data_IF_488328543864
#
_entry.id   IF_488328543864
#
_cell.length_a   1.000
_cell.length_b   1.000
_cell.length_c   1.000
_cell.angle_alpha   90.00
_cell.angle_beta   90.00
_cell.angle_gamma   90.00
#
_symmetry.space_group_name_H-M   'P 1'
#
loop_
_entity.id
_entity.type
_entity.pdbx_description
1 polymer ?
#
# COMPACT_ATOMS: atom_id res chain seq x y z
N UNK A 1 -1.68 -21.95 -5.04
CA UNK A 1 -1.16 -22.75 -6.18
C UNK A 1 -1.14 -24.22 -6.10
N UNK A 2 -0.31 -24.30 -4.58
CA UNK A 2 -0.09 -26.34 -4.25
C UNK A 2 -1.66 -26.80 -3.92
N UNK A 3 -2.46 -25.76 -3.10
CA UNK A 3 -3.98 -26.77 -2.85
C UNK A 3 -4.40 -26.92 -4.01
N UNK A 4 -4.62 -26.07 -5.63
CA UNK A 4 -5.04 -26.25 -6.62
C UNK A 4 -4.67 -27.39 -7.57
N UNK A 5 -2.97 -27.08 -7.86
CA UNK A 5 -2.01 -28.46 -8.21
C UNK A 5 -2.44 -29.46 -7.38
N UNK A 6 -2.44 -29.72 -5.86
CA UNK A 6 -2.95 -31.15 -5.46
C UNK A 6 -4.46 -31.79 -5.38
N UNK A 7 -5.38 -30.59 -5.67
CA UNK A 7 -6.99 -30.62 -5.85
C UNK A 7 -6.92 -30.82 -7.48
N UNK A 8 -6.39 -30.68 -8.64
CA UNK A 8 -6.71 -31.05 -10.18
C UNK A 8 -5.54 -32.71 -10.00
N UNK A 9 -4.80 -32.94 -9.41
CA UNK A 9 -3.90 -34.17 -9.69
C UNK A 9 -4.78 -34.80 -8.74
N UNK A 10 -5.51 -34.86 -7.72
CA UNK A 10 -6.50 -35.84 -7.10
C UNK A 10 -7.66 -36.19 -7.66
N UNK A 11 -7.77 -35.24 -9.02
CA UNK A 11 -9.55 -35.36 -9.17
C UNK A 11 -9.40 -35.80 -11.13
N UNK A 12 -7.65 -35.82 -10.86
CA UNK A 12 -7.17 -36.60 -12.50
C UNK A 12 -8.22 -37.86 -13.15
N UNK A 13 -8.44 -38.56 -12.22
CA UNK A 13 -8.76 -39.98 -12.04
C UNK A 13 -10.22 -39.77 -12.77
N UNK A 14 -11.01 -38.62 -12.58
CA UNK A 14 -12.36 -38.41 -12.78
C UNK A 14 -12.56 -37.32 -14.16
N UNK A 15 -11.89 -37.41 -14.94
CA UNK A 15 -12.37 -36.17 -15.76
C UNK A 15 -12.16 -36.76 -16.98
N UNK A 16 -11.12 -37.70 -17.72
CA UNK A 16 -10.85 -37.66 -18.54
C UNK A 16 -9.82 -37.00 -19.03
N UNK A 17 -9.33 -37.17 -20.34
CA UNK A 17 -8.36 -36.44 -21.20
C UNK A 17 -9.07 -35.36 -21.43
N UNK A 18 -10.44 -35.19 -22.00
CA UNK A 18 -11.14 -34.52 -22.51
C UNK A 18 -11.78 -33.14 -21.46
N UNK A 19 -12.26 -33.50 -20.32
CA UNK A 19 -12.70 -33.21 -19.04
C UNK A 19 -11.40 -32.22 -18.36
N UNK A 20 -10.04 -32.88 -18.67
CA UNK A 20 -9.41 -32.02 -17.72
C UNK A 20 -8.68 -31.05 -19.62
N UNK A 21 -8.95 -31.35 -20.35
CA UNK A 21 -8.48 -29.91 -21.28
C UNK A 21 -9.91 -28.83 -21.38
N UNK A 22 -11.01 -29.32 -20.78
CA UNK A 22 -12.24 -27.98 -20.67
C UNK A 22 -11.78 -27.51 -19.24
N UNK A 23 -11.28 -28.17 -18.34
CA UNK A 23 -11.24 -26.99 -17.01
C UNK A 23 -9.95 -26.50 -17.40
N UNK A 24 -9.10 -27.21 -18.20
CA UNK A 24 -7.83 -26.23 -18.40
C UNK A 24 -7.95 -24.93 -19.41
N UNK A 25 -8.62 -25.62 -20.44
CA UNK A 25 -9.00 -24.26 -21.14
C UNK A 25 -9.63 -23.10 -20.06
N UNK A 26 -11.05 -23.26 -19.25
CA UNK A 26 -11.22 -22.35 -18.48
C UNK A 26 -10.57 -21.71 -17.32
N UNK A 27 -9.79 -22.35 -16.58
CA UNK A 27 -8.84 -21.29 -16.10
C UNK A 27 -7.63 -20.70 -17.24
N UNK A 28 -7.15 -21.45 -18.41
CA UNK A 28 -6.82 -19.91 -19.16
C UNK A 28 -7.20 -19.32 -19.01
N UNK A 29 -8.61 -19.25 -20.15
CA UNK A 29 -9.99 -17.74 -20.22
C UNK A 29 -9.84 -16.66 -18.92
N UNK A 30 -10.05 -17.87 -17.29
CA UNK A 30 -10.00 -17.00 -16.47
C UNK A 30 -8.81 -16.18 -15.31
N UNK A 31 -7.68 -16.39 -16.28
CA UNK A 31 -6.51 -15.60 -15.80
C UNK A 31 -5.82 -15.02 -17.13
N UNK A 32 -6.19 -15.28 -18.47
CA UNK A 32 -5.80 -14.66 -19.38
C UNK A 32 -6.57 -12.98 -19.44
N UNK A 33 -7.98 -13.34 -19.27
CA UNK A 33 -8.66 -11.88 -19.29
C UNK A 33 -8.39 -10.85 -18.45
N UNK A 34 -8.37 -11.10 -17.06
CA UNK A 34 -7.45 -9.80 -16.33
C UNK A 34 -5.95 -9.99 -16.71
N UNK A 35 -5.09 -10.65 -16.87
CA UNK A 35 -3.86 -10.77 -16.66
C UNK A 35 -3.86 -9.61 -18.24
N UNK A 36 -4.43 -10.24 -19.47
CA UNK A 36 -4.61 -9.01 -20.74
C UNK A 36 -5.18 -7.80 -20.60
N UNK A 37 -6.32 -7.59 -19.60
CA UNK A 37 -7.16 -6.56 -19.14
C UNK A 37 -5.84 -5.49 -18.48
N UNK A 38 -4.97 -5.90 -17.74
CA UNK A 38 -3.75 -5.61 -16.96
C UNK A 38 -2.83 -4.92 -18.01
N UNK A 39 -2.02 -5.80 -18.95
CA UNK A 39 -1.30 -5.53 -19.55
C UNK A 39 -1.47 -4.81 -20.83
N UNK A 40 -2.53 -4.72 -21.07
CA UNK A 40 -3.10 -3.77 -21.90
C UNK A 40 -3.28 -2.36 -21.54
N UNK A 41 -3.94 -2.09 -20.02
CA UNK A 41 -4.16 -0.61 -19.69
C UNK A 41 -2.28 -0.31 -19.43
N UNK A 42 -1.91 -1.21 -18.55
CA UNK A 42 -0.41 -1.10 -18.29
C UNK A 42 0.34 -0.29 -19.28
N UNK A 43 0.36 -1.57 -20.49
CA UNK A 43 1.02 -1.42 -21.64
C UNK A 43 0.68 -0.07 -22.57
N UNK A 44 -0.53 0.52 -21.99
CA UNK A 44 -0.76 1.73 -23.11
C UNK A 44 0.03 3.18 -22.69
N UNK A 45 -0.28 2.49 -21.13
CA UNK A 45 0.78 3.93 -20.51
C UNK A 45 2.04 3.73 -20.77
N UNK A 46 2.51 2.72 -20.79
CA UNK A 46 4.06 2.27 -21.03
C UNK A 46 4.57 3.23 -22.47
N UNK A 47 3.73 2.70 -23.72
CA UNK A 47 4.23 3.03 -24.50
C UNK A 47 3.62 4.80 -25.30
N UNK A 48 2.92 5.15 -24.42
CA UNK A 48 2.78 6.39 -24.36
C UNK A 48 3.62 7.68 -23.83
N UNK A 49 4.20 6.64 -22.57
CA UNK A 49 5.23 7.52 -22.54
C UNK A 49 6.85 7.25 -23.36
N UNK A 50 6.80 6.06 -23.51
CA UNK A 50 7.78 5.96 -24.89
C UNK A 50 8.11 6.88 -25.66
N UNK A 51 6.98 7.02 -26.46
CA UNK A 51 6.57 8.01 -27.68
C UNK A 51 6.60 9.20 -26.84
N UNK A 52 6.39 10.01 -25.76
CA UNK A 52 6.56 11.11 -25.53
C UNK A 52 7.79 11.60 -24.78
N UNK A 53 8.59 10.64 -23.94
CA UNK A 53 9.29 10.97 -23.11
C UNK A 53 10.87 10.16 -23.74
N UNK A 54 10.62 8.92 -23.87
CA UNK A 54 11.58 8.12 -24.75
C UNK A 54 11.88 6.44 -23.72
N UNK A 55 11.32 6.47 -22.78
CA UNK A 55 10.99 5.63 -21.81
C UNK A 55 9.79 4.80 -21.76
N UNK A 56 9.69 2.95 -21.72
CA UNK A 56 8.50 2.25 -21.43
C UNK A 56 9.03 2.41 -20.21
N UNK A 57 8.06 3.09 -19.28
CA UNK A 57 7.55 2.79 -17.91
C UNK A 57 6.80 3.61 -17.31
N UNK A 58 6.45 3.54 -16.27
CA UNK A 58 4.96 3.98 -15.88
C UNK A 58 5.02 4.61 -14.25
N UNK A 59 6.52 4.38 -13.87
CA UNK A 59 6.39 5.15 -12.61
C UNK A 59 8.30 4.85 -12.32
N UNK A 60 8.76 6.18 -11.85
CA UNK A 60 10.14 6.36 -12.15
C UNK A 60 10.91 5.57 -11.02
N UNK A 61 10.33 5.72 -9.73
CA UNK A 61 10.59 4.67 -8.29
C UNK A 61 10.71 3.21 -8.65
N UNK A 62 10.07 2.89 -9.53
CA UNK A 62 10.32 1.28 -10.10
C UNK A 62 11.65 1.26 -11.43
N UNK A 63 12.34 2.35 -11.84
CA UNK A 63 13.58 2.22 -12.05
C UNK A 63 14.82 1.50 -11.93
N UNK A 64 15.92 1.22 -12.22
CA UNK A 64 16.39 0.31 -11.80
C UNK A 64 17.67 1.77 -11.77
N UNK A 65 18.12 2.69 -12.33
CA UNK A 65 18.87 4.07 -12.33
C UNK A 65 18.42 4.78 -11.10
N UNK A 66 16.82 4.98 -10.72
CA UNK A 66 16.77 5.72 -9.45
C UNK A 66 16.94 4.80 -8.30
N UNK A 67 16.64 3.54 -8.29
CA UNK A 67 16.74 2.80 -6.98
C UNK A 67 18.17 2.53 -6.74
N UNK A 68 18.70 2.53 -7.74
CA UNK A 68 20.10 2.28 -7.20
C UNK A 68 20.94 3.75 -6.87
N UNK A 69 20.80 4.90 -7.29
CA UNK A 69 21.16 6.07 -6.50
C UNK A 69 20.16 6.01 -5.10
N UNK A 70 19.01 5.99 -4.70
CA UNK A 70 18.57 5.74 -3.89
C UNK A 70 18.99 4.58 -2.31
N UNK A 71 19.13 3.62 -3.11
CA UNK A 71 20.33 2.57 -2.28
C UNK A 71 21.74 2.91 -2.07
N UNK A 72 22.39 3.66 -2.89
CA UNK A 72 23.79 3.69 -2.54
C UNK A 72 23.25 4.99 -1.60
N UNK A 73 22.60 6.05 -1.53
CA UNK A 73 22.61 6.94 -0.45
C UNK A 73 21.75 6.53 0.68
N UNK A 74 21.11 5.47 0.70
CA UNK A 74 19.98 4.78 1.63
C UNK A 74 21.60 4.27 2.76
N UNK A 75 22.90 3.34 1.72
CA UNK A 75 23.22 2.68 2.66
C UNK A 75 24.72 3.51 3.41
N UNK A 76 24.81 4.51 2.86
CA UNK A 76 25.89 5.47 3.63
C UNK A 76 25.20 5.36 5.01
N UNK A 77 26.65 4.94 6.04
CA UNK A 77 26.38 4.47 7.70
C UNK A 77 26.48 6.10 8.59
N UNK A 78 24.71 5.63 9.19
CA UNK A 78 24.48 7.01 10.03
C UNK A 78 25.45 6.88 11.30
N UNK A 79 25.50 7.92 12.10
CA UNK A 79 25.51 7.62 13.75
C UNK A 79 24.89 7.39 14.36
N UNK A 80 23.67 8.02 14.46
CA UNK A 80 22.83 7.67 15.02
C UNK A 80 21.26 7.16 14.23
N UNK A 81 20.92 6.17 14.52
CA UNK A 81 19.59 5.29 13.85
C UNK A 81 18.29 6.04 14.70
N UNK A 82 17.31 6.61 13.56
CA UNK A 82 16.41 6.80 14.15
C UNK A 82 15.29 6.33 12.78
N UNK A 83 14.14 5.95 13.68
CA UNK A 83 12.56 5.34 12.46
C UNK A 83 12.37 6.62 11.08
N UNK A 84 12.12 5.86 10.55
CA UNK A 84 11.59 6.47 9.26
C UNK A 84 12.57 7.91 8.92
N UNK A 85 13.99 7.40 8.94
CA UNK A 85 14.93 8.28 8.19
C UNK A 85 16.21 7.52 7.78
N UNK A 86 16.52 7.92 6.31
CA UNK A 86 16.93 7.04 5.53
C UNK A 86 18.18 7.26 5.01
N UNK A 87 18.28 9.15 5.16
CA UNK A 87 19.21 9.58 4.36
C UNK A 87 19.40 10.55 5.46
N UNK A 88 20.13 10.90 6.80
CA UNK A 88 20.15 12.31 7.98
C UNK A 88 21.36 13.00 7.37
N UNK A 89 21.28 13.89 8.08
CA UNK A 89 21.96 14.98 7.95
C UNK A 89 23.73 14.29 7.52
N UNK A 90 23.72 13.81 8.44
CA UNK A 90 25.51 12.69 8.48
C UNK A 90 25.29 12.36 7.14
N UNK A 91 24.53 11.26 6.58
CA UNK A 91 24.53 10.84 5.60
C UNK A 91 24.69 12.22 4.64
N UNK A 92 24.03 13.06 4.20
CA UNK A 92 24.41 13.86 3.60
C UNK A 92 25.37 14.86 3.16
N UNK A 93 26.13 15.06 4.30
CA UNK A 93 28.07 15.75 4.27
C UNK A 93 28.71 14.79 3.58
N UNK A 94 28.34 12.93 3.98
CA UNK A 94 29.31 12.33 3.94
C UNK A 94 29.42 12.30 2.55
N UNK A 95 27.91 12.12 1.78
CA UNK A 95 27.99 11.90 0.21
C UNK A 95 28.37 13.23 -0.54
N UNK A 96 28.19 14.80 0.21
CA UNK A 96 28.97 15.66 -0.38
C UNK A 96 30.45 15.50 -0.55
N UNK A 97 31.10 14.88 0.63
CA UNK A 97 32.54 14.59 0.51
C UNK A 97 32.85 14.01 -0.98
N UNK A 98 32.39 13.19 -1.33
CA UNK A 98 32.51 11.85 -1.68
C UNK A 98 31.95 12.16 -3.21
N UNK A 99 30.55 12.36 -3.89
CA UNK A 99 29.99 12.80 -4.79
C UNK A 99 29.97 14.04 -5.74
N UNK A 100 30.69 14.66 -6.52
CA UNK A 100 30.16 15.79 -7.52
C UNK A 100 29.03 15.90 -7.43
N UNK A 101 27.91 14.74 -7.75
CA UNK A 101 26.59 14.62 -8.35
C UNK A 101 25.80 14.81 -6.65
N UNK A 102 25.87 14.20 -5.54
CA UNK A 102 25.84 14.40 -4.33
C UNK A 102 25.68 16.09 -3.86
N UNK A 103 27.13 16.46 -4.07
CA UNK A 103 27.03 18.08 -3.87
C UNK A 103 26.36 19.35 -4.75
N UNK A 104 26.26 18.68 -5.81
CA UNK A 104 25.19 19.57 -6.90
C UNK A 104 23.63 19.38 -6.01
N UNK A 105 23.36 18.54 -5.56
CA UNK A 105 21.67 18.48 -4.67
C UNK A 105 21.86 18.92 -3.00
N UNK A 106 23.05 19.39 -2.70
CA UNK A 106 23.12 20.24 -1.59
C UNK A 106 22.06 21.37 -1.23
N UNK A 107 22.02 22.29 -2.05
CA UNK A 107 21.27 23.50 -2.11
C UNK A 107 19.51 23.48 -1.82
N UNK A 108 18.79 22.17 -2.82
CA UNK A 108 17.94 21.71 -2.63
C UNK A 108 17.53 21.00 -1.47
N UNK A 109 18.67 20.09 -0.62
CA UNK A 109 18.13 19.36 0.20
C UNK A 109 18.46 20.15 1.36
N UNK A 110 19.59 21.09 1.48
CA UNK A 110 19.69 21.67 2.80
C UNK A 110 18.83 23.22 2.59
N UNK A 111 18.04 23.49 1.59
CA UNK A 111 17.28 24.79 0.88
C UNK A 111 16.31 24.84 1.29
N UNK A 112 15.07 25.69 0.87
CA UNK A 112 13.68 25.34 1.07
C UNK A 112 13.15 24.30 0.14
N UNK A 113 13.75 23.80 -0.46
CA UNK A 113 13.13 22.47 -1.51
C UNK A 113 13.06 21.09 0.00
N UNK A 114 14.28 20.93 0.41
CA UNK A 114 14.01 19.89 1.37
C UNK A 114 13.94 20.20 2.95
N UNK A 115 13.47 21.54 3.26
CA UNK A 115 12.60 22.14 4.46
C UNK A 115 11.33 21.94 3.94
N UNK A 116 10.53 21.84 2.93
CA UNK A 116 9.47 21.67 2.19
C UNK A 116 8.95 20.52 2.63
N UNK A 117 9.80 19.12 2.01
CA UNK A 117 9.49 17.85 2.47
C UNK A 117 9.60 17.34 3.62
N UNK A 118 10.96 17.67 3.99
CA UNK A 118 11.06 17.83 6.27
C UNK A 118 9.84 18.22 6.49
N UNK A 119 9.31 19.11 6.31
CA UNK A 119 7.94 19.67 7.18
C UNK A 119 6.87 18.60 6.64
N UNK A 120 6.61 18.75 5.60
CA UNK A 120 5.32 17.63 5.27
C UNK A 120 5.35 16.59 5.68
N UNK A 121 6.61 15.93 5.71
CA UNK A 121 6.64 14.45 6.69
C UNK A 121 6.44 14.60 8.06
N UNK A 122 6.58 15.71 8.81
CA UNK A 122 6.82 15.88 10.26
C UNK A 122 5.28 16.18 10.65
N UNK A 123 4.33 17.17 9.76
CA UNK A 123 3.34 17.27 10.00
C UNK A 123 2.26 16.09 9.53
N UNK A 124 2.44 15.34 9.07
CA UNK A 124 1.97 14.18 8.40
C UNK A 124 1.91 13.20 9.43
N UNK A 125 2.97 12.92 10.24
CA UNK A 125 3.86 11.90 11.17
C UNK A 125 3.26 12.34 12.63
N UNK A 126 3.07 13.65 12.92
CA UNK A 126 2.80 14.81 13.78
C UNK A 126 4.20 14.27 14.94
N UNK A 127 5.59 14.15 14.10
CA UNK A 127 6.41 14.63 14.83
C UNK A 127 7.40 15.53 15.37
N UNK A 128 7.82 15.59 16.22
CA UNK A 128 8.39 16.50 16.99
C UNK A 128 9.60 16.42 18.77
N UNK A 129 10.93 16.37 18.41
CA UNK A 129 11.68 17.08 17.54
C UNK A 129 11.51 16.42 15.59
N UNK A 130 11.58 16.72 14.76
CA UNK A 130 11.87 16.23 13.30
C UNK A 130 13.09 16.69 12.47
N UNK A 131 14.19 16.81 12.79
CA UNK A 131 15.52 17.89 12.35
C UNK A 131 15.68 16.60 10.78
N UNK A 132 14.87 15.83 10.01
CA UNK A 132 15.46 14.89 9.07
C UNK A 132 14.29 15.31 8.13
N UNK A 133 14.23 14.95 6.48
CA UNK A 133 13.47 13.97 5.77
C UNK A 133 12.97 13.03 6.14
N UNK A 134 11.76 12.52 6.56
CA UNK A 134 10.76 11.35 6.70
C UNK A 134 11.49 10.60 5.78
N UNK A 135 11.35 8.94 5.56
CA UNK A 135 11.68 8.16 4.22
C UNK A 135 10.45 8.04 3.07
N UNK A 136 9.30 8.54 4.04
CA UNK A 136 8.08 8.35 3.10
C UNK A 136 7.90 9.48 2.10
N UNK A 137 9.19 10.70 2.57
CA UNK A 137 8.90 11.79 1.75
C UNK A 137 10.18 12.00 0.83
N UNK A 138 11.55 11.14 1.48
CA UNK A 138 12.71 11.21 0.51
C UNK A 138 12.86 11.01 -0.77
N UNK A 139 11.80 9.72 -1.27
CA UNK A 139 12.05 9.57 -2.73
C UNK A 139 12.05 10.82 -3.15
N UNK A 140 10.26 11.65 -3.02
CA UNK A 140 10.25 13.07 -3.65
C UNK A 140 11.05 14.22 -3.32
N UNK A 141 11.86 13.98 -2.33
CA UNK A 141 13.01 14.94 -2.21
C UNK A 141 14.16 14.62 -2.43
N UNK A 142 14.50 13.58 -2.79
CA UNK A 142 15.33 13.32 -4.34
C UNK A 142 15.16 13.63 -5.68
N UNK A 143 14.41 13.03 -5.77
CA UNK A 143 13.54 13.25 -7.36
C UNK A 143 14.07 15.03 -7.95
N UNK A 144 12.92 15.46 -6.93
CA UNK A 144 12.66 16.92 -6.67
C UNK A 144 14.03 17.90 -6.71
N UNK A 145 14.80 17.66 -6.20
CA UNK A 145 16.30 17.84 -5.91
C UNK A 145 16.90 17.62 -7.18
N UNK A 146 17.15 16.38 -7.80
CA UNK A 146 17.39 15.89 -9.34
C UNK A 146 16.72 17.19 -10.33
N UNK A 147 15.47 17.39 -9.78
CA UNK A 147 14.80 18.04 -11.00
C UNK A 147 15.30 19.09 -11.16
N UNK A 148 15.19 19.96 -10.07
CA UNK A 148 15.37 20.86 -10.08
C UNK A 148 17.18 21.79 -10.45
N UNK A 149 17.70 20.78 -9.83
CA UNK A 149 19.41 20.78 -10.92
C UNK A 149 19.35 20.75 -12.10
N UNK A 150 18.01 20.67 -13.27
CA UNK A 150 17.98 20.70 -14.63
C UNK A 150 18.06 19.03 -15.20
N UNK A 151 18.23 17.94 -14.27
CA UNK A 151 18.74 16.81 -14.70
C UNK A 151 17.36 15.84 -15.34
N UNK A 152 16.35 16.34 -15.42
CA UNK A 152 14.80 16.03 -15.74
C UNK A 152 14.40 16.75 -17.39
N UNK A 153 15.35 17.54 -17.91
CA UNK A 153 15.27 17.67 -19.24
C UNK A 153 14.84 16.98 -20.30
N UNK A 154 15.25 15.49 -19.90
CA UNK A 154 15.02 14.22 -20.86
C UNK A 154 15.13 13.11 -19.70
N UNK A 155 14.30 11.95 -19.78
CA UNK A 155 14.45 10.42 -19.11
C UNK A 155 15.45 10.14 -19.37
N UNK A 156 16.38 9.96 -20.42
CA UNK A 156 18.03 9.68 -20.88
C UNK A 156 18.75 10.67 -19.84
N UNK A 157 18.44 11.70 -19.24
CA UNK A 157 19.93 12.76 -18.28
C UNK A 157 18.89 12.27 -17.02
N UNK A 158 18.12 12.22 -16.83
CA UNK A 158 17.11 11.33 -15.37
C UNK A 158 18.47 10.64 -14.74
N UNK A 159 17.99 9.32 -15.88
CA UNK A 159 18.51 8.20 -15.89
C UNK A 159 20.19 8.04 -15.80
N UNK A 160 21.17 9.08 -16.47
CA UNK A 160 22.10 9.08 -16.75
C UNK A 160 22.71 9.82 -15.07
N UNK A 161 21.94 10.62 -14.50
CA UNK A 161 22.42 11.49 -13.63
C UNK A 161 22.23 10.50 -12.26
N UNK A 162 21.15 9.70 -12.32
CA UNK A 162 21.26 8.58 -11.00
C UNK A 162 22.12 7.95 -10.83
N UNK A 163 22.92 7.55 -12.19
CA UNK A 163 23.56 5.91 -12.29
C UNK A 163 25.20 6.81 -11.95
N UNK A 164 24.70 7.96 -12.36
CA UNK A 164 26.50 8.49 -11.93
C UNK A 164 26.35 8.55 -10.31
N UNK A 165 25.51 9.14 -9.53
CA UNK A 165 25.20 9.21 -8.19
C UNK A 165 25.58 7.97 -7.77
N UNK A 166 25.08 7.07 -7.65
CA UNK A 166 25.20 5.77 -7.56
C UNK A 166 26.41 5.44 -7.52
N UNK A 167 27.22 5.57 -8.86
CA UNK A 167 28.86 4.98 -9.05
C UNK A 167 29.72 5.72 -7.88
N UNK A 168 29.01 6.83 -7.94
CA UNK A 168 30.52 7.38 -7.28
C UNK A 168 30.06 7.43 -5.38
N UNK A 169 29.06 7.07 -5.04
CA UNK A 169 28.74 6.99 -3.53
C UNK A 169 29.41 5.09 -3.56
N UNK A 170 28.80 4.57 -4.35
CA UNK A 170 29.26 3.10 -4.34
C UNK A 170 30.60 3.12 -4.64
N UNK A 171 31.20 3.92 -5.01
CA UNK A 171 32.89 3.46 -5.35
C UNK A 171 33.49 4.16 -3.90
N UNK A 172 33.34 5.36 -3.39
CA UNK A 172 33.51 5.74 -1.97
C UNK A 172 32.98 4.72 -1.11
N UNK A 173 32.22 3.96 -1.27
CA UNK A 173 31.96 2.90 0.20
C UNK A 173 32.56 1.85 -0.21
N UNK A 174 33.03 1.03 -1.39
CA UNK A 174 33.98 0.22 -1.76
C UNK A 174 35.48 0.20 -1.46
N UNK A 175 35.71 1.22 -1.64
CA UNK A 175 37.38 1.80 -1.15
C UNK A 175 37.17 2.12 0.17
N UNK A 176 36.52 2.35 0.80
CA UNK A 176 36.36 2.49 2.78
C UNK A 176 36.71 4.27 2.68
N UNK A 177 36.41 5.32 1.70
CA UNK A 177 36.13 6.24 1.73
C UNK A 177 35.32 7.16 2.83
N UNK A 178 34.23 6.31 2.84
CA UNK A 178 33.35 6.59 4.03
C UNK A 178 33.36 5.16 4.33
N UNK A 179 32.19 4.50 5.42
CA UNK A 179 31.33 3.63 6.25
C UNK A 179 30.16 3.52 5.47
N UNK A 180 29.69 2.23 4.93
CA UNK A 180 29.00 1.94 4.28
C UNK A 180 28.16 0.59 5.05
N UNK A 181 27.15 0.42 4.75
CA UNK A 181 26.39 -1.28 4.94
C UNK A 181 26.98 -1.82 3.65
N UNK A 182 26.27 -3.19 3.20
CA UNK A 182 25.94 -4.00 2.43
C UNK A 182 25.44 -2.90 0.60
N UNK A 183 25.96 -3.45 -0.34
CA UNK A 183 25.31 -2.45 -1.45
C UNK A 183 24.15 -2.84 -1.61
N UNK A 184 23.24 -1.98 -2.00
CA UNK A 184 21.98 -2.05 -2.82
C UNK A 184 21.31 -1.24 -3.62
N UNK A 185 20.41 -1.95 -4.49
CA UNK A 185 19.66 -0.51 -5.45
C UNK A 185 18.18 -1.53 -5.30
N UNK A 186 17.64 -0.55 -4.36
CA UNK A 186 16.75 -0.45 -3.26
C UNK A 186 16.29 0.10 -2.40
N UNK A 187 14.47 0.96 -2.74
CA UNK A 187 14.07 1.53 -1.89
C UNK A 187 13.73 0.92 -0.31
N UNK A 188 14.01 -0.43 -0.29
CA UNK A 188 13.36 -0.87 1.26
C UNK A 188 14.92 -0.61 1.88
N UNK A 189 14.81 0.53 3.18
CA UNK A 189 15.86 0.55 4.34
C UNK A 189 16.80 -0.40 4.70
N UNK A 190 17.86 -0.18 4.83
CA UNK A 190 18.90 -1.06 5.24
C UNK A 190 17.81 -1.82 6.40
N UNK A 191 18.46 -3.50 6.65
CA UNK A 191 17.80 -4.33 7.60
C UNK A 191 18.37 -3.96 8.65
N UNK A 192 17.52 -3.57 9.59
CA UNK A 192 17.85 -3.75 11.21
C UNK A 192 16.57 -5.15 12.04
N UNK A 193 17.93 -5.58 13.05
CA UNK A 193 17.51 -7.10 13.62
C UNK A 193 15.60 -6.17 14.18
N UNK A 194 15.61 -5.31 14.72
CA UNK A 194 14.78 -4.82 15.66
C UNK A 194 12.94 -4.29 14.13
N UNK A 195 13.69 -4.48 13.28
CA UNK A 195 11.87 -4.58 12.52
C UNK A 195 11.34 -5.79 11.85
N UNK A 196 11.76 -7.01 12.46
CA UNK A 196 11.14 -8.34 12.45
C UNK A 196 10.09 -8.25 13.77
N UNK A 197 10.44 -7.96 14.86
CA UNK A 197 9.45 -7.57 15.80
C UNK A 197 8.27 -6.67 16.08
N UNK A 198 9.21 -5.26 15.42
CA UNK A 198 7.45 -4.16 15.27
C UNK A 198 6.91 -4.48 13.82
N UNK A 199 7.67 -5.47 12.67
CA UNK A 199 6.18 -5.47 11.70
C UNK A 199 5.17 -6.34 12.30
N UNK A 200 5.92 -7.33 13.51
CA UNK A 200 4.80 -8.22 13.87
C UNK A 200 3.84 -7.28 14.92
N UNK A 201 4.17 -6.45 15.14
CA UNK A 201 3.66 -5.90 16.07
C UNK A 201 2.58 -4.22 15.44
N UNK A 202 3.55 -4.13 14.37
CA UNK A 202 2.57 -2.97 13.74
C UNK A 202 1.32 -3.86 12.96
N UNK A 203 1.81 -5.07 12.53
CA UNK A 203 0.75 -5.99 11.85
C UNK A 203 -0.51 -6.60 12.70
N UNK A 204 -0.28 -6.65 13.97
CA UNK A 204 -1.81 -6.61 15.14
C UNK A 204 -2.27 -5.41 14.73
N UNK A 205 -1.69 -4.23 15.13
CA UNK A 205 -2.69 -2.78 14.77
C UNK A 205 -2.88 -2.58 13.71
N UNK A 206 -2.29 -2.73 12.42
CA UNK A 206 -2.92 -3.03 11.27
C UNK A 206 -4.29 -3.60 10.96
N UNK A 207 -3.81 -4.87 11.76
CA UNK A 207 -5.13 -6.32 11.51
C UNK A 207 -6.47 -5.66 12.44
N UNK A 208 -5.89 -5.06 13.59
CA UNK A 208 -7.21 -4.65 14.35
C UNK A 208 -7.99 -3.36 14.01
N UNK A 209 -7.26 -2.64 13.23
CA UNK A 209 -7.92 -1.49 12.18
C UNK A 209 -8.67 -1.47 11.11
N UNK A 210 -8.04 -2.92 10.47
CA UNK A 210 -8.74 -3.92 9.67
C UNK A 210 -10.38 -4.17 10.02
N UNK A 211 -10.08 -5.16 11.46
CA UNK A 211 -11.51 -5.20 12.15
C UNK A 211 -12.18 -4.39 12.71
N UNK A 212 -11.67 -3.46 13.25
CA UNK A 212 -12.77 -2.06 13.26
C UNK A 212 -12.92 -1.40 12.67
N UNK A 213 -12.84 -1.56 11.27
CA UNK A 213 -12.76 0.02 10.17
C UNK A 213 -12.42 1.21 10.47
N UNK A 214 -11.09 1.18 11.62
CA UNK A 214 -10.53 2.58 12.29
C UNK A 214 -12.36 3.12 13.50
N UNK A 215 -12.92 2.28 13.91
CA UNK A 215 -14.19 2.37 14.37
C UNK A 215 -15.06 3.16 13.06
N UNK A 216 -14.72 2.83 12.19
CA UNK A 216 -16.25 3.40 11.24
C UNK A 216 -16.08 5.28 11.26
N UNK A 217 -15.36 5.64 11.23
CA UNK A 217 -15.87 7.18 11.17
C UNK A 217 -16.41 7.68 10.27
N UNK A 218 -18.13 7.62 10.32
CA UNK A 218 -18.80 8.79 9.55
C UNK A 218 -18.60 10.07 9.68
N UNK A 219 -17.90 10.80 8.78
CA UNK A 219 -17.27 12.03 8.43
C UNK A 219 -17.29 12.44 7.15
N UNK A 220 -18.01 13.89 7.26
CA UNK A 220 -18.35 14.72 6.19
C UNK A 220 -17.32 15.35 6.14
N UNK A 221 -16.05 15.76 5.08
CA UNK A 221 -15.21 16.39 4.97
C UNK A 221 -16.11 17.76 4.52
N UNK A 222 -15.99 18.89 4.35
CA UNK A 222 -16.28 19.74 3.36
C UNK A 222 -15.38 20.03 2.30
N UNK A 223 -16.20 20.30 0.59
CA UNK A 223 -15.28 20.63 -0.07
C UNK A 223 -14.02 21.84 -0.03
N UNK A 224 -12.93 21.48 -0.03
CA UNK A 224 -12.09 22.61 -0.16
C UNK A 224 -11.13 22.82 -1.46
N UNK A 225 -10.89 24.07 -1.81
CA UNK A 225 -10.56 24.65 -3.02
C UNK A 225 -11.11 26.27 -2.94
N UNK A 226 -10.62 27.08 -3.77
CA UNK A 226 -11.14 28.30 -4.29
C UNK A 226 -12.33 27.52 -5.22
N UNK A 227 -13.65 28.98 -5.05
CA UNK A 227 -14.98 28.85 -5.60
C UNK A 227 -14.33 28.26 -7.48
N UNK A 228 -13.64 28.72 -7.88
CA UNK A 228 -13.31 28.35 -9.67
C UNK A 228 -12.69 26.81 -9.44
N UNK A 229 -12.23 26.17 -8.51
CA UNK A 229 -11.39 24.95 -8.47
C UNK A 229 -12.54 24.24 -8.26
N UNK A 230 -13.62 24.55 -7.01
CA UNK A 230 -14.75 23.49 -6.69
C UNK A 230 -16.06 23.70 -7.89
N UNK A 231 -16.44 24.83 -8.61
CA UNK A 231 -16.72 24.46 -9.77
C UNK A 231 -16.13 24.20 -11.03
N UNK A 232 -15.00 23.95 -11.40
CA UNK A 232 -14.08 22.97 -12.36
C UNK A 232 -14.99 21.61 -11.47
N UNK A 233 -14.27 20.96 -10.42
CA UNK A 233 -14.63 20.27 -9.83
C UNK A 233 -16.07 19.56 -10.23
N UNK A 234 -17.19 20.21 -9.95
CA UNK A 234 -18.52 19.87 -9.82
C UNK A 234 -18.87 19.62 -11.41
N UNK A 235 -18.25 20.16 -12.19
CA UNK A 235 -18.44 20.28 -14.02
C UNK A 235 -17.80 19.32 -14.44
N UNK A 236 -16.32 19.00 -13.94
CA UNK A 236 -15.83 17.86 -14.72
C UNK A 236 -16.46 16.58 -13.86
N UNK A 237 -16.29 16.03 -12.63
CA UNK A 237 -17.40 14.71 -11.59
C UNK A 237 -18.97 14.34 -11.99
N UNK A 238 -19.21 15.71 -11.85
CA UNK A 238 -20.78 16.05 -11.87
C UNK A 238 -21.12 15.06 -10.89
N UNK A 239 -20.23 15.50 -9.56
CA UNK A 239 -20.50 14.98 -8.08
C UNK A 239 -21.08 16.26 -7.20
N UNK A 240 -21.49 15.77 -6.22
CA UNK A 240 -21.90 16.95 -4.95
C UNK A 240 -20.67 17.45 -4.56
N UNK A 241 -20.85 18.78 -4.37
CA UNK A 241 -20.41 19.22 -3.34
C UNK A 241 -20.40 19.62 -2.31
N UNK A 242 -19.93 19.54 -0.84
CA UNK A 242 -20.55 20.13 0.63
C UNK A 242 -19.63 21.40 0.65
N UNK A 243 -20.40 22.16 0.37
CA UNK A 243 -20.31 23.69 0.66
C UNK A 243 -20.06 23.80 2.22
N UNK A 244 -19.34 24.64 2.78
CA UNK A 244 -18.79 25.29 4.18
C UNK A 244 -20.62 25.73 4.68
N UNK A 245 -21.06 26.46 4.03
CA UNK A 245 -22.59 26.78 4.05
C UNK A 245 -23.40 26.44 4.44
N UNK A 246 -23.13 25.04 4.28
CA UNK A 246 -24.62 23.85 4.39
C UNK A 246 -24.52 23.37 5.96
N UNK A 247 -23.12 23.77 6.16
CA UNK A 247 -22.88 23.35 8.02
C UNK A 247 -23.66 24.08 8.95
N UNK A 248 -24.47 24.09 9.93
CA UNK A 248 -25.08 24.88 10.62
C UNK A 248 -23.99 25.29 11.66
N UNK A 249 -23.57 26.67 11.98
CA UNK A 249 -23.05 27.27 13.11
C UNK A 249 -21.81 27.24 12.95
N UNK A 250 -21.00 27.08 11.85
CA UNK A 250 -19.43 27.63 11.70
C UNK A 250 -19.56 28.97 11.01
N UNK A 251 -19.01 30.02 11.14
CA UNK A 251 -18.21 30.67 10.35
C UNK A 251 -17.58 30.39 10.15
N UNK A 252 -17.31 30.72 8.46
CA UNK A 252 -16.41 29.93 7.56
C UNK A 252 -14.57 30.04 8.24
N UNK A 253 -14.58 30.79 9.54
CA UNK A 253 -13.07 30.48 9.83
C UNK A 253 -13.41 29.33 11.00
N UNK A 254 -14.13 28.77 10.66
CA UNK A 254 -13.95 28.07 12.56
C UNK A 254 -14.56 26.24 11.87
N UNK A 255 -14.37 26.17 10.30
CA UNK A 255 -14.50 24.90 9.93
C UNK A 255 -13.37 24.22 9.43
N UNK A 256 -12.04 25.27 9.68
CA UNK A 256 -10.90 25.01 9.49
C UNK A 256 -10.25 24.16 10.59
N UNK A 257 -10.71 24.51 11.57
CA UNK A 257 -10.16 24.08 13.48
C UNK A 257 -11.30 23.09 13.88
N UNK A 258 -12.42 22.89 13.28
CA UNK A 258 -13.03 22.40 13.95
C UNK A 258 -13.09 21.04 13.99
N UNK A 259 -11.83 20.03 14.23
CA UNK A 259 -12.24 18.42 13.50
C UNK A 259 -13.13 17.88 14.15
N UNK A 260 -14.42 18.01 14.33
CA UNK A 260 -15.69 18.04 15.47
C UNK A 260 -17.01 18.11 14.90
N UNK A 261 -17.86 17.01 14.64
CA UNK A 261 -18.75 16.86 14.49
C UNK A 261 -19.65 18.12 13.78
N UNK A 262 -19.85 17.42 12.33
CA UNK A 262 -20.70 18.48 11.22
C UNK A 262 -21.74 18.58 12.16
N UNK A 263 -22.56 19.56 11.88
CA UNK A 263 -24.13 19.73 11.82
C UNK A 263 -25.15 19.90 11.28
N UNK A 264 -25.74 19.42 10.29
CA UNK A 264 -26.74 19.67 9.14
C UNK A 264 -27.53 19.60 9.71
N UNK A 265 -28.14 21.25 9.04
CA UNK A 265 -29.60 21.57 9.09
C UNK A 265 -30.32 21.30 8.52
N UNK A 266 -30.23 20.32 7.39
CA UNK A 266 -31.75 19.45 7.38
C UNK A 266 -32.26 18.35 7.74
N UNK A 267 -33.34 18.65 7.87
CA UNK A 267 -34.20 16.94 9.00
C UNK A 267 -33.47 16.16 8.23
N UNK A 268 -33.56 16.15 6.77
CA UNK A 268 -32.88 14.56 5.48
C UNK A 268 -31.69 14.56 6.17
N UNK A 269 -30.83 15.26 6.21
CA UNK A 269 -29.24 15.09 6.43
C UNK A 269 -28.81 14.48 8.04
N UNK A 270 -29.56 15.28 9.11
CA UNK A 270 -29.47 14.21 10.33
C UNK A 270 -30.33 12.98 10.22
N UNK A 271 -31.19 13.11 9.64
CA UNK A 271 -31.48 11.06 9.71
C UNK A 271 -30.31 10.34 9.09
N UNK A 272 -30.06 10.81 7.82
CA UNK A 272 -28.73 10.42 6.66
C UNK A 272 -28.06 10.10 7.94
N UNK A 273 -27.64 10.87 8.25
CA UNK A 273 -25.86 10.95 9.23
C UNK A 273 -26.63 9.72 10.70
N UNK A 274 -27.78 9.75 10.99
CA UNK A 274 -28.01 9.10 12.39
C UNK A 274 -28.17 7.37 11.66
N UNK A 275 -28.37 7.36 10.45
CA UNK A 275 -28.95 5.67 9.86
C UNK A 275 -27.25 5.44 9.53
N UNK A 276 -26.57 6.11 9.00
CA UNK A 276 -25.18 6.19 8.77
C UNK A 276 -23.96 5.41 9.99
N UNK A 277 -24.18 6.33 10.73
CA UNK A 277 -23.55 5.87 12.66
C UNK A 277 -24.56 4.81 12.81
N UNK A 278 -25.48 4.20 12.67
CA UNK A 278 -25.69 3.14 13.33
C UNK A 278 -25.53 1.89 12.17
N UNK A 279 -25.16 2.36 11.02
CA UNK A 279 -24.88 1.05 9.67
C UNK A 279 -23.50 1.14 9.73
N UNK A 280 -22.75 1.67 10.14
CA UNK A 280 -21.23 1.90 10.94
C UNK A 280 -21.05 1.36 12.02
N UNK A 281 -21.59 1.00 13.10
CA UNK A 281 -21.57 0.79 14.53
C UNK A 281 -21.86 -0.51 14.56
N UNK A 282 -22.65 -1.02 13.91
CA UNK A 282 -23.24 -1.94 13.49
C UNK A 282 -22.26 -3.41 12.65
N UNK A 283 -21.95 -2.61 11.52
CA UNK A 283 -21.06 -3.54 11.30
C UNK A 283 -19.26 -3.75 11.84
N UNK A 284 -18.64 -2.13 12.63
CA UNK A 284 -17.95 -2.71 13.68
C UNK A 284 -18.40 -3.80 14.44
N UNK A 285 -19.02 -3.70 15.37
CA UNK A 285 -19.71 -5.19 16.05
C UNK A 285 -19.49 -6.72 15.20
N UNK A 286 -19.98 -6.29 14.09
CA UNK A 286 -20.08 -7.48 13.32
C UNK A 286 -18.70 -8.19 12.94
N UNK A 287 -17.72 -7.07 12.59
CA UNK A 287 -16.68 -7.48 12.28
C UNK A 287 -15.55 -7.48 12.88
N UNK A 288 -15.49 -7.29 13.60
CA UNK A 288 -14.36 -7.47 15.38
C UNK A 288 -14.72 -8.42 15.29
N UNK A 289 -16.17 -9.47 15.31
CA UNK A 289 -16.32 -11.01 15.67
C UNK A 289 -16.11 -11.85 14.47
N UNK A 290 -17.32 -11.62 13.58
CA UNK A 290 -17.09 -12.43 12.26
C UNK A 290 -15.54 -12.61 11.41
N UNK A 291 -15.10 -11.68 11.56
CA UNK A 291 -13.79 -12.03 11.13
C UNK A 291 -13.11 -12.92 11.39
N UNK A 292 -12.84 -12.31 12.88
CA UNK A 292 -11.61 -13.74 13.37
C UNK A 292 -12.38 -15.01 13.75
N UNK A 293 -13.75 -14.74 13.94
CA UNK A 293 -14.19 -16.11 14.00
C UNK A 293 -14.26 -16.94 12.22
N UNK A 294 -14.38 -16.58 11.41
CA UNK A 294 -14.39 -16.49 9.97
C UNK A 294 -13.05 -17.38 9.69
N UNK A 295 -12.04 -16.59 9.86
CA UNK A 295 -10.36 -17.17 10.37
C UNK A 295 -9.66 -18.49 10.51
N UNK A 296 -10.16 -18.29 12.03
CA UNK A 296 -10.96 -19.43 12.95
C UNK A 296 -10.90 -20.85 12.33
N UNK A 297 -12.41 -20.56 11.84
CA UNK A 297 -13.47 -21.72 11.51
C UNK A 297 -12.71 -22.50 10.22
N UNK A 298 -11.93 -21.50 9.75
CA UNK A 298 -11.24 -21.90 7.66
C UNK A 298 -10.29 -22.84 8.74
N UNK A 299 -9.50 -22.15 9.55
CA UNK A 299 -8.38 -23.14 9.84
C UNK A 299 -8.52 -24.62 10.37
N UNK A 300 -9.59 -24.69 11.30
CA UNK A 300 -10.40 -25.87 12.07
C UNK A 300 -11.30 -26.67 10.31
N UNK A 301 -11.59 -25.97 9.24
CA UNK A 301 -11.86 -26.83 8.53
C UNK A 301 -11.05 -27.56 7.65
N UNK A 302 -9.66 -26.32 7.45
CA UNK A 302 -9.00 -27.32 6.70
C UNK A 302 -8.00 -28.36 7.32
N UNK A 303 -7.85 -28.55 8.95
CA UNK A 303 -7.34 -29.02 9.46
C UNK A 303 -8.33 -30.22 9.12
N UNK A 304 -9.55 -30.23 9.70
CA UNK A 304 -10.86 -31.65 9.30
C UNK A 304 -10.82 -32.32 7.79
N UNK A 305 -10.59 -31.26 6.74
CA UNK A 305 -9.92 -31.63 5.50
C UNK A 305 -8.93 -32.35 4.79
N UNK A 306 -8.02 -32.21 5.87
CA UNK A 306 -6.32 -32.95 6.32
C UNK A 306 -6.76 -34.61 6.63
N UNK A 307 -7.28 -34.41 7.68
CA UNK A 307 -7.63 -35.53 8.64
C UNK A 307 -8.53 -36.40 8.15
N UNK A 308 -9.63 -35.72 7.36
CA UNK A 308 -10.48 -37.00 6.84
C UNK A 308 -9.94 -37.04 5.22
N UNK A 309 -9.16 -36.46 4.52
CA UNK A 309 -8.90 -36.72 3.48
C UNK A 309 -9.99 -35.90 2.75
N UNK A 310 -10.86 -35.39 2.74
CA UNK A 310 -12.20 -34.74 2.02
C UNK A 310 -11.93 -33.40 1.40
N UNK A 311 -11.52 -33.39 0.11
CA UNK A 311 -11.46 -31.76 0.14
C UNK A 311 -12.26 -31.15 -1.20
N UNK A 312 -13.06 -29.55 -0.96
CA UNK A 312 -13.41 -29.17 -1.30
C UNK A 312 -12.97 -27.53 -2.45
N UNK A 313 -13.43 -27.58 -3.49
CA UNK A 313 -12.73 -26.59 -4.13
C UNK A 313 -12.92 -24.97 -3.41
N UNK A 314 -13.88 -25.00 -2.50
CA UNK A 314 -13.86 -23.52 -1.76
C UNK A 314 -12.71 -23.66 -0.94
N UNK A 315 -12.43 -24.35 -0.46
CA UNK A 315 -11.09 -24.05 0.39
C UNK A 315 -9.80 -22.66 -0.62
N UNK A 316 -9.83 -23.05 -1.95
CA UNK A 316 -9.25 -22.19 -2.83
C UNK A 316 -8.97 -20.68 -2.60
N UNK A 317 -10.80 -20.40 -2.86
CA UNK A 317 -11.40 -19.75 -2.71
C UNK A 317 -11.18 -18.27 -1.08
N UNK A 318 -11.24 -19.44 -0.35
CA UNK A 318 -11.34 -19.06 1.41
C UNK A 318 -9.81 -18.51 1.13
N UNK A 319 -8.86 -19.79 0.85
CA UNK A 319 -7.08 -19.38 0.52
C UNK A 319 -6.57 -18.31 0.50
N UNK A 320 -7.29 -17.88 -1.26
CA UNK A 320 -6.80 -16.55 -1.77
C UNK A 320 -7.75 -15.36 -1.25
N UNK A 321 -8.46 -15.24 -0.46
CA UNK A 321 -8.91 -14.40 0.41
C UNK A 321 -8.05 -14.23 2.06
N UNK A 322 -7.74 -15.21 2.43
CA UNK A 322 -6.94 -15.14 3.59
C UNK A 322 -5.45 -14.80 3.27
N UNK A 323 -4.47 -15.24 1.95
CA UNK A 323 -3.65 -15.16 1.40
C UNK A 323 -3.50 -12.94 1.36
N UNK A 324 -4.52 -12.62 0.80
CA UNK A 324 -5.23 -11.45 0.21
C UNK A 324 -4.83 -10.38 1.69
N UNK A 325 -5.28 -11.06 2.62
CA UNK A 325 -5.42 -10.23 4.30
C UNK A 325 -4.50 -10.19 4.66
N UNK A 326 -3.76 -11.58 5.03
CA UNK A 326 -2.66 -11.72 5.61
C UNK A 326 -1.29 -10.90 4.94
N UNK A 327 -0.98 -10.65 3.35
CA UNK A 327 -0.28 -10.23 2.68
C UNK A 327 -0.55 -8.83 2.82
N UNK A 328 -1.87 -8.16 2.44
CA UNK A 328 -2.22 -7.26 3.06
C UNK A 328 -1.64 -6.35 4.21
N UNK A 329 -1.92 -7.01 5.31
CA UNK A 329 -1.64 -6.48 6.38
C UNK A 329 -0.40 -6.36 6.67
N UNK A 330 0.44 -7.92 6.95
CA UNK A 330 1.64 -8.24 6.96
C UNK A 330 2.53 -6.72 5.45
N UNK A 331 1.86 -6.41 4.99
CA UNK A 331 2.74 -5.49 3.66
C UNK A 331 2.88 -3.93 4.67
N UNK A 332 1.57 -3.42 5.32
CA UNK A 332 1.16 -2.45 5.43
C UNK A 332 2.13 -2.27 7.62
N UNK A 333 1.69 -3.33 7.98
CA UNK A 333 2.71 -4.03 9.03
C UNK A 333 4.48 -3.44 8.75
N UNK A 334 5.03 -4.39 7.84
CA UNK A 334 6.06 -3.87 7.63
C UNK A 334 6.62 -2.51 7.23
N UNK A 335 5.60 -2.04 6.18
CA UNK A 335 5.98 -0.41 6.08
C UNK A 335 5.53 0.54 7.18
N UNK A 336 5.07 0.66 7.91
CA UNK A 336 4.56 1.16 9.25
C UNK A 336 6.20 0.85 10.11
N UNK A 337 6.41 -0.46 10.28
CA UNK A 337 7.70 -0.50 11.03
C UNK A 337 8.88 0.37 10.62
N UNK A 338 9.17 0.52 9.34
CA UNK A 338 10.52 0.83 8.17
C UNK A 338 10.18 1.71 7.81
N UNK A 339 9.00 2.48 7.41
CA UNK A 339 9.29 3.03 6.43
C UNK A 339 8.35 4.49 6.81
N UNK A 340 6.93 4.06 6.68
CA UNK A 340 6.29 5.68 6.73
C UNK A 340 4.93 4.88 7.57
N UNK A 341 3.87 5.71 8.45
CA UNK A 341 2.86 5.48 9.32
C UNK A 341 1.95 4.99 8.00
N UNK A 342 1.91 3.30 7.93
CA UNK A 342 1.02 2.87 6.84
C UNK A 342 -0.18 2.28 7.47
N UNK A 343 -0.12 2.38 8.32
CA UNK A 343 -2.03 1.99 9.46
C UNK A 343 -2.53 2.58 9.15
N UNK A 344 -3.39 3.28 8.13
CA UNK A 344 -4.55 3.61 8.05
C UNK A 344 -5.89 3.21 6.84
N UNK A 345 -6.66 4.06 6.89
CA UNK A 345 -8.15 3.02 6.14
C UNK A 345 -7.51 3.33 4.64
N UNK A 346 -7.30 4.27 4.15
CA UNK A 346 -6.81 4.48 3.14
C UNK A 346 -5.98 3.22 2.28
N UNK A 347 -5.29 2.89 2.99
CA UNK A 347 -4.19 2.00 2.15
C UNK A 347 -4.69 0.50 2.84
N UNK A 348 -6.19 0.45 3.64
CA UNK A 348 -6.80 -0.93 4.20
C UNK A 348 -7.89 -1.19 3.19
N UNK A 349 -8.25 0.27 2.71
CA UNK A 349 -9.39 0.06 1.76
C UNK A 349 -9.44 -1.35 0.91
N UNK A 350 -8.47 -1.26 -0.18
CA UNK A 350 -8.85 -2.67 -1.15
C UNK A 350 -8.62 -3.64 -0.23
N UNK A 351 -8.69 -4.17 0.63
CA UNK A 351 -8.98 -5.59 1.57
C UNK A 351 -9.79 -5.86 2.64
N UNK A 352 -10.65 -4.72 2.40
CA UNK A 352 -12.04 -4.63 3.51
C UNK A 352 -12.63 -5.47 3.11
N UNK A 353 -13.47 -5.43 1.39
CA UNK A 353 -14.45 -6.44 0.60
C UNK A 353 -13.82 -7.86 0.77
N UNK A 354 -12.07 -7.98 0.76
CA UNK A 354 -11.77 -9.70 1.03
C UNK A 354 -12.34 -10.45 2.14
N UNK A 355 -11.92 -8.99 3.12
CA UNK A 355 -12.43 -9.50 4.68
C UNK A 355 -13.83 -9.76 5.12
N UNK A 356 -14.48 -8.93 4.18
CA UNK A 356 -16.08 -9.48 4.31
C UNK A 356 -16.57 -10.22 3.98
N UNK A 357 -15.93 -10.50 2.25
CA UNK A 357 -16.29 -11.82 1.91
C UNK A 357 -15.41 -13.31 2.31
N UNK A 358 -14.91 -12.94 3.42
CA UNK A 358 -14.78 -14.55 4.21
C UNK A 358 -15.78 -14.67 4.85
N UNK A 359 -16.54 -13.69 5.82
CA UNK A 359 -17.62 -14.51 6.53
C UNK A 359 -18.85 -15.53 5.93
N UNK A 360 -19.42 -15.13 4.85
CA UNK A 360 -20.00 -15.85 4.23
C UNK A 360 -19.45 -17.32 3.29
N UNK A 361 -18.38 -16.95 3.10
CA UNK A 361 -17.88 -18.05 2.56
C UNK A 361 -17.16 -19.20 3.02
N UNK A 362 -17.02 -19.24 4.41
CA UNK A 362 -16.58 -19.74 5.46
C UNK A 362 -17.63 -20.99 5.64
N UNK A 363 -18.61 -20.19 6.31
CA UNK A 363 -19.64 -21.20 7.06
C UNK A 363 -20.22 -22.05 5.52
N UNK A 364 -20.42 -21.00 3.91
CA UNK A 364 -20.87 -22.06 3.10
C UNK A 364 -19.76 -23.12 2.27
N UNK A 365 -18.39 -23.01 2.57
CA UNK A 365 -17.43 -24.27 3.07
C UNK A 365 -17.74 -25.05 3.77
N UNK A 366 -18.42 -24.80 5.28
CA UNK A 366 -18.04 -25.67 6.09
C UNK A 366 -19.51 -26.78 5.29
N UNK A 367 -21.02 -26.05 5.31
CA UNK A 367 -21.77 -26.23 4.38
C UNK A 367 -21.84 -27.71 3.50
N UNK A 368 -20.79 -27.02 2.56
CA UNK A 368 -20.90 -27.77 1.49
C UNK A 368 -19.90 -29.15 1.70
N UNK A 369 -18.77 -29.50 2.78
CA UNK A 369 -17.68 -30.29 3.09
C UNK A 369 -18.80 -31.24 3.87
N UNK A 370 -19.82 -30.97 4.75
CA UNK A 370 -21.24 -31.80 5.66
C UNK A 370 -21.99 -32.25 4.50
N UNK A 371 -22.60 -31.88 3.33
CA UNK A 371 -23.07 -32.46 2.39
C UNK A 371 -22.36 -33.20 1.91
N UNK A 372 -21.62 -33.15 1.28
CA UNK A 372 -20.25 -34.08 0.67
C UNK A 372 -20.46 -35.66 1.56
N UNK A 373 -20.24 -35.51 2.85
CA UNK A 373 -19.77 -36.15 3.59
C UNK A 373 -20.81 -36.74 4.30
N UNK A 374 -22.15 -36.44 3.94
CA UNK A 374 -23.23 -37.50 3.74
C UNK A 374 -23.62 -38.45 2.67
N UNK A 375 -23.12 -37.82 1.73
CA UNK A 375 -23.36 -38.99 0.68
C UNK A 375 -21.97 -39.80 -0.06
N UNK A 376 -21.24 -39.70 0.91
CA UNK A 376 -20.70 -40.90 0.43
C UNK A 376 -21.59 -41.95 0.92
N UNK A 377 -21.36 -43.76 0.06
CA UNK A 377 -22.03 -44.60 0.38
C UNK A 377 -20.84 -45.04 1.21
N UNK A 378 -21.90 -45.65 2.59
CA UNK A 378 -20.87 -46.77 3.07
C UNK A 378 -20.38 -48.01 2.01
N UNK A 379 -19.39 -47.82 1.96
CA UNK A 379 -18.57 -48.46 0.73
C UNK A 379 -17.37 -50.28 1.95
#
# INVERSE_FOLDING_TARGET
MVLVIYWMVRRWPRYGTDGFAAVIGQLVIFLTLPAAAFFLVVGAVDAVNYVKYGVFRNNDFRSADFQAAYGALSRIRHEHWQPYVVFPKDARVKAYAVSPHARELKPYFEGPGGEGWRKVGCDQTATSPCPEILSGWFMWALRDAVAASGHYSSASAAMSYYRWLASEVNEACDRGTIQCGPRRDSMIPPWHSQYAVDTLEASKRVYLRLITLDWAPVVIEPSFGTEEQLGLFSLVTNGPLVLADQVCGANSRDVEKVGGKVHFCSPRDRIRLAMSKWIAHLQVLWNVVAIPAAMLAWVALLAFSVVRGHWHSGHVLVAALMAAIVTRVGLLGFLDATSIPSNNMLYLSPVVPMALSLVPCVPWLGIALAKEARHEPEA
#
